data_IF_958561891553
#
_entry.id   IF_958561891553
#
_cell.length_a   1.000
_cell.length_b   1.000
_cell.length_c   1.000
_cell.angle_alpha   90.00
_cell.angle_beta   90.00
_cell.angle_gamma   90.00
#
_symmetry.space_group_name_H-M   'P 1'
#
loop_
_entity.id
_entity.type
_entity.pdbx_description
1 polymer ?
#
# COMPACT_ATOMS: atom_id res chain seq x y z
N UNK A 1 -11.50 3.38 2.59
CA UNK A 1 -10.70 1.80 3.07
C UNK A 1 -10.35 1.26 1.86
N UNK A 2 -8.78 0.89 1.96
CA UNK A 2 -8.61 -0.24 1.07
C UNK A 2 -9.31 -1.44 1.75
N UNK A 3 -9.57 -2.52 0.74
CA UNK A 3 -9.95 -3.89 0.73
C UNK A 3 -8.95 -5.06 0.29
N UNK A 4 -8.35 -4.78 -0.66
CA UNK A 4 -7.52 -5.56 -1.73
C UNK A 4 -6.46 -4.91 -2.12
N UNK A 5 -5.34 -5.57 -2.26
CA UNK A 5 -4.14 -5.75 -3.91
C UNK A 5 -3.70 -6.63 -3.94
N UNK A 6 -3.85 -6.54 -5.72
CA UNK A 6 -3.51 -7.56 -6.51
C UNK A 6 -2.09 -7.15 -7.16
N UNK A 7 -1.30 -8.42 -6.83
CA UNK A 7 0.29 -8.36 -7.31
C UNK A 7 0.48 -9.05 -8.51
N UNK A 8 0.73 -8.70 -9.97
CA UNK A 8 1.11 -9.34 -11.34
C UNK A 8 2.35 -9.26 -11.62
N UNK A 9 3.49 -10.26 -11.29
CA UNK A 9 4.70 -10.31 -11.57
C UNK A 9 5.67 -9.27 -11.42
N UNK A 10 5.16 -8.90 -10.16
CA UNK A 10 5.34 -8.11 -8.85
C UNK A 10 6.68 -8.73 -7.89
N UNK A 11 8.09 -8.62 -8.30
CA UNK A 11 9.41 -9.00 -7.29
C UNK A 11 8.95 -10.54 -7.04
N UNK A 12 8.56 -11.50 -5.69
CA UNK A 12 8.57 -12.82 -5.80
C UNK A 12 7.30 -13.22 -6.06
N UNK A 13 6.24 -12.57 -6.43
CA UNK A 13 4.72 -12.48 -6.52
C UNK A 13 4.33 -13.01 -8.22
N UNK A 14 4.28 -13.57 -8.64
CA UNK A 14 3.67 -14.28 -9.91
C UNK A 14 2.43 -13.70 -10.12
N UNK A 15 1.50 -14.14 -9.65
CA UNK A 15 0.17 -13.12 -9.27
C UNK A 15 -0.28 -13.89 -8.14
N UNK A 16 -0.46 -12.69 -7.13
CA UNK A 16 -1.50 -12.82 -5.75
C UNK A 16 -2.08 -11.90 -5.55
N UNK A 17 -3.42 -12.08 -4.67
CA UNK A 17 -4.09 -11.03 -4.13
C UNK A 17 -4.60 -11.17 -2.84
N UNK A 18 -4.11 -10.19 -1.92
CA UNK A 18 -3.88 -10.12 -0.84
C UNK A 18 -5.36 -8.80 -0.20
N UNK A 19 -6.22 -9.57 0.64
CA UNK A 19 -7.41 -9.11 1.05
C UNK A 19 -7.21 -8.41 2.11
N UNK A 20 -7.25 -6.95 2.31
CA UNK A 20 -7.09 -6.25 3.56
C UNK A 20 -8.30 -5.51 4.17
N UNK A 21 -8.08 -5.75 5.47
CA UNK A 21 -9.31 -5.14 6.62
C UNK A 21 -9.07 -3.78 7.04
N UNK A 22 -9.51 -3.32 7.94
CA UNK A 22 -8.85 -2.60 9.08
C UNK A 22 -7.68 -2.52 9.75
N UNK A 23 -7.33 -3.48 9.89
CA UNK A 23 -6.20 -4.18 10.41
C UNK A 23 -5.77 -5.47 10.34
N UNK A 24 -4.18 -5.83 8.98
CA UNK A 24 -4.32 -6.35 8.21
C UNK A 24 -2.91 -7.09 9.12
N UNK A 25 -2.38 -8.34 9.30
CA UNK A 25 -0.81 -8.52 10.02
C UNK A 25 -0.96 -9.59 8.85
N UNK A 26 0.67 -9.34 8.30
CA UNK A 26 1.54 -10.01 7.06
C UNK A 26 2.15 -10.92 8.15
N UNK A 27 2.55 -12.46 7.68
CA UNK A 27 3.55 -13.49 8.42
C UNK A 27 3.78 -14.36 7.50
N UNK A 28 4.84 -14.84 8.25
CA UNK A 28 5.34 -16.05 7.13
C UNK A 28 6.99 -15.71 7.14
N UNK A 29 7.45 -17.04 6.08
CA UNK A 29 8.91 -17.10 6.10
C UNK A 29 9.85 -15.41 5.25
N UNK A 30 10.75 -15.33 5.87
CA UNK A 30 12.09 -14.62 5.38
C UNK A 30 11.48 -14.74 3.82
N UNK A 31 11.69 -13.75 2.48
CA UNK A 31 11.26 -13.92 1.19
C UNK A 31 10.27 -14.62 1.22
N UNK A 32 9.14 -14.64 1.82
CA UNK A 32 7.57 -14.48 1.50
C UNK A 32 6.93 -13.64 0.91
N UNK A 33 6.89 -13.19 0.33
CA UNK A 33 6.72 -11.60 -0.15
C UNK A 33 5.93 -10.35 0.61
N UNK A 34 5.64 -10.44 1.83
CA UNK A 34 5.42 -9.65 3.14
C UNK A 34 5.96 -8.17 3.21
N UNK A 35 7.50 -8.04 2.41
CA UNK A 35 7.93 -6.57 1.97
C UNK A 35 7.59 -5.93 0.78
N UNK A 36 7.50 -6.91 -0.22
CA UNK A 36 6.62 -6.77 -1.15
C UNK A 36 4.94 -6.19 -1.35
N UNK A 37 4.38 -6.79 -0.54
CA UNK A 37 3.18 -6.04 -0.40
C UNK A 37 3.70 -4.75 0.29
N UNK A 38 3.87 -4.58 0.95
CA UNK A 38 4.19 -3.15 1.47
C UNK A 38 4.59 -1.77 0.65
N UNK A 39 5.53 -2.64 -0.18
CA UNK A 39 6.27 -1.89 -1.09
C UNK A 39 5.28 -0.97 -2.42
N UNK A 40 4.67 -2.18 -2.83
CA UNK A 40 3.41 -2.34 -3.62
C UNK A 40 2.28 -1.47 -3.12
N UNK A 41 1.81 -1.11 -1.31
CA UNK A 41 0.78 -0.54 -1.27
C UNK A 41 1.85 1.06 -1.13
N UNK A 42 2.91 1.28 -0.88
CA UNK A 42 3.67 2.69 -0.95
C UNK A 42 4.06 3.00 -2.35
N UNK A 43 3.83 2.27 -3.39
CA UNK A 43 4.23 2.69 -4.76
C UNK A 43 2.66 2.96 -5.26
N UNK A 44 1.81 2.21 -4.83
CA UNK A 44 0.36 3.03 -5.69
C UNK A 44 -0.27 4.39 -4.27
N UNK A 45 0.23 4.25 -3.38
CA UNK A 45 0.10 5.32 -2.32
C UNK A 45 0.85 6.19 -3.35
N UNK A 46 1.94 6.68 -3.12
CA UNK A 46 2.67 7.31 -4.34
C UNK A 46 2.09 7.62 -5.05
N UNK A 47 1.71 6.64 -5.82
CA UNK A 47 1.56 7.50 -7.70
C UNK A 47 -0.12 8.04 -7.09
N UNK A 48 -0.60 7.92 -6.39
CA UNK A 48 -2.01 8.34 -5.67
C UNK A 48 -1.63 9.64 -5.68
N UNK A 49 -0.67 10.27 -5.04
CA UNK A 49 -0.06 11.41 -4.43
C UNK A 49 0.49 12.57 -5.41
N UNK A 50 1.43 12.14 -6.52
CA UNK A 50 2.12 13.07 -7.24
C UNK A 50 1.65 12.60 -8.69
N UNK A 51 0.86 11.55 -8.78
CA UNK A 51 0.85 11.80 -9.89
C UNK A 51 1.54 10.92 -10.89
N UNK A 52 1.24 10.70 -12.24
CA UNK A 52 2.17 10.21 -13.32
C UNK A 52 3.41 10.84 -13.53
N UNK A 53 3.29 12.19 -14.01
CA UNK A 53 4.29 12.95 -14.18
C UNK A 53 5.67 13.08 -13.25
N UNK A 54 5.02 12.92 -12.13
CA UNK A 54 6.04 13.16 -10.88
C UNK A 54 6.57 12.21 -9.94
N UNK A 55 6.49 11.19 -10.62
CA UNK A 55 6.94 9.68 -10.44
C UNK A 55 8.58 9.27 -10.46
N UNK A 56 9.50 9.09 -9.55
CA UNK A 56 10.98 8.70 -9.73
C UNK A 56 10.74 7.67 -10.37
N UNK A 57 11.54 7.48 -11.17
CA UNK A 57 12.05 5.72 -12.01
C UNK A 57 12.51 5.51 -11.31
N UNK A 58 13.50 5.62 -9.78
CA UNK A 58 14.50 4.75 -9.16
C UNK A 58 13.30 3.77 -7.93
N UNK A 59 12.06 4.01 -8.10
CA UNK A 59 11.28 3.40 -7.33
C UNK A 59 10.54 2.73 -8.09
N UNK A 60 10.61 2.46 -9.34
CA UNK A 60 10.48 1.41 -10.38
C UNK A 60 11.33 0.23 -10.01
N UNK A 61 11.12 -0.97 -9.57
CA UNK A 61 11.77 -2.09 -8.90
C UNK A 61 12.24 -2.50 -10.05
N UNK A 62 13.62 -1.69 -10.78
CA UNK A 62 14.39 -2.90 -11.77
C UNK A 62 15.16 -4.16 -10.95
N UNK A 63 14.17 -4.96 -10.87
CA UNK A 63 15.28 -6.24 -11.40
C UNK A 63 15.00 -6.52 -12.40
N UNK A 64 16.28 -5.66 -13.41
CA UNK A 64 15.95 -5.64 -15.05
C UNK A 64 15.45 -7.15 -15.62
N UNK A 65 14.45 -7.41 -16.01
CA UNK A 65 14.01 -8.52 -16.31
C UNK A 65 14.37 -8.62 -17.84
N UNK A 66 14.91 -8.73 -18.13
CA UNK A 66 14.93 -9.56 -19.65
C UNK A 66 14.16 -9.95 -20.25
N UNK A 67 12.85 -9.44 -19.99
CA UNK A 67 11.67 -10.78 -20.92
C UNK A 67 10.11 -9.79 -20.54
N UNK A 68 9.95 -9.16 -21.44
CA UNK A 68 8.29 -9.35 -22.20
C UNK A 68 7.12 -9.33 -21.25
N UNK A 69 7.59 -9.19 -20.01
CA UNK A 69 5.84 -9.26 -18.87
C UNK A 69 5.95 -8.05 -18.25
N UNK A 70 4.45 -8.06 -18.10
CA UNK A 70 3.81 -6.74 -17.76
C UNK A 70 3.89 -6.95 -16.24
N UNK A 71 4.47 -5.80 -15.55
CA UNK A 71 4.02 -6.18 -14.10
C UNK A 71 3.44 -5.02 -13.79
N UNK A 72 2.26 -5.76 -12.90
CA UNK A 72 1.26 -4.94 -12.68
C UNK A 72 0.07 -4.90 -11.14
N UNK A 73 0.05 -3.63 -10.52
CA UNK A 73 -0.10 -4.06 -9.25
C UNK A 73 -1.72 -2.87 -9.56
N UNK A 74 -2.75 -3.65 -8.61
CA UNK A 74 -4.32 -3.24 -8.40
C UNK A 74 -4.68 -3.13 -6.92
N UNK A 75 -4.99 -1.55 -6.43
CA UNK A 75 -5.59 -1.99 -5.75
C UNK A 75 -6.89 -1.51 -4.93
N UNK A 76 -7.87 -1.67 -4.61
CA UNK A 76 -9.07 -1.99 -4.44
C UNK A 76 -9.82 -1.02 -3.49
N UNK A 77 -10.21 -0.90 -3.12
CA UNK A 77 -11.28 -0.07 -2.30
C UNK A 77 -13.09 0.48 -1.89
N UNK A 78 -13.78 0.96 -0.60
CA UNK A 78 -14.51 2.05 -0.71
C UNK A 78 -14.11 3.18 -0.11
N UNK A 79 -14.60 4.18 -0.46
CA UNK A 79 -14.81 5.79 0.00
C UNK A 79 -16.14 5.82 0.30
N UNK A 80 -16.52 6.72 1.17
CA UNK A 80 -18.24 7.09 1.90
C UNK A 80 -18.07 7.91 0.27
N UNK A 81 -17.27 9.34 -0.22
CA UNK A 81 -17.59 10.02 -1.14
C UNK A 81 -17.81 9.42 -2.52
N UNK A 82 -16.47 8.20 -3.27
CA UNK A 82 -16.40 7.94 -4.47
C UNK A 82 -16.92 6.85 -4.42
N UNK A 83 -17.88 6.04 -3.37
CA UNK A 83 -18.27 4.48 -3.75
C UNK A 83 -16.67 3.31 -3.49
N UNK A 84 -16.99 2.33 -4.57
CA UNK A 84 -15.97 1.76 -4.60
C UNK A 84 -15.46 1.83 -5.64
N UNK A 85 -13.68 1.53 -6.06
CA UNK A 85 -12.81 1.88 -6.11
C UNK A 85 -11.87 1.10 -6.76
N UNK A 86 -11.23 1.05 -7.92
CA UNK A 86 -9.93 0.51 -8.32
C UNK A 86 -8.70 1.05 -8.88
N UNK A 87 -7.65 1.27 -8.40
CA UNK A 87 -6.42 1.88 -8.99
C UNK A 87 -5.50 0.56 -9.54
N UNK A 88 -5.23 0.86 -10.73
CA UNK A 88 -4.20 0.60 -11.59
C UNK A 88 -3.15 1.13 -11.73
N UNK A 89 -1.58 -0.06 -11.59
CA UNK A 89 -0.56 1.04 -12.01
C UNK A 89 0.30 -0.32 -12.62
N UNK A 90 0.60 -0.09 -13.79
CA UNK A 90 1.88 -1.28 -14.73
C UNK A 90 3.09 -0.49 -15.09
N UNK A 91 4.00 -1.83 -15.35
CA UNK A 91 4.87 -1.12 -15.56
C UNK A 91 5.12 -1.95 -17.02
N UNK A 92 5.31 -1.31 -18.31
CA UNK A 92 5.09 -1.84 -19.62
C UNK A 92 6.75 -1.60 -19.98
N UNK A 93 7.09 -2.70 -20.65
CA UNK A 93 8.25 -2.58 -21.36
C UNK A 93 8.29 -1.78 -22.64
N UNK A 94 8.96 -0.43 -23.07
CA UNK A 94 8.35 0.17 -24.28
C UNK A 94 10.33 0.42 -25.10
N UNK A 95 10.67 0.04 -26.06
CA UNK A 95 11.94 0.28 -26.84
C UNK A 95 12.72 -0.38 -25.82
N UNK A 96 13.04 -1.06 -24.94
CA UNK A 96 13.80 -0.81 -23.77
C UNK A 96 13.94 -0.31 -22.89
N UNK A 97 13.18 0.41 -22.34
CA UNK A 97 12.57 1.48 -21.35
C UNK A 97 11.41 0.93 -20.36
N UNK A 98 11.72 1.15 -19.36
CA UNK A 98 10.76 0.42 -18.18
C UNK A 98 9.64 1.72 -17.97
N UNK A 99 8.44 1.82 -19.10
CA UNK A 99 7.37 2.58 -18.87
C UNK A 99 6.45 2.50 -18.17
N UNK A 100 6.43 3.10 -16.86
CA UNK A 100 4.75 3.41 -15.93
C UNK A 100 3.63 3.98 -16.70
N UNK A 101 2.99 3.07 -16.73
CA UNK A 101 1.15 2.95 -17.01
C UNK A 101 -0.12 3.45 -15.99
N UNK A 102 -0.53 4.14 -15.72
CA UNK A 102 -1.27 4.02 -14.85
C UNK A 102 -3.09 4.36 -15.28
N UNK A 103 -3.46 3.52 -14.72
CA UNK A 103 -4.81 3.31 -15.15
C UNK A 103 -6.09 3.72 -13.79
N UNK A 104 -6.82 4.60 -13.45
CA UNK A 104 -7.14 4.91 -12.57
C UNK A 104 -8.42 5.44 -12.54
N UNK A 105 -9.29 6.22 -11.40
CA UNK A 105 -10.29 6.68 -11.29
C UNK A 105 -9.58 8.48 -12.19
N UNK A 106 -10.32 9.20 -13.23
CA UNK A 106 -10.30 10.50 -13.08
C UNK A 106 -9.97 11.23 -11.54
N UNK A 107 -10.30 10.66 -10.46
CA UNK A 107 -10.25 11.81 -8.98
C UNK A 107 -9.62 10.55 -8.33
N UNK A 108 -7.95 10.21 -8.76
CA UNK A 108 -7.15 9.54 -7.67
C UNK A 108 -7.43 10.08 -6.29
N UNK A 109 -7.45 11.71 -6.12
CA UNK A 109 -7.19 12.19 -5.14
C UNK A 109 -8.69 12.41 -3.90
N UNK A 110 -9.20 11.60 -4.32
CA UNK A 110 -10.98 11.13 -3.91
C UNK A 110 -10.92 10.15 -3.39
N UNK A 111 -10.21 9.71 -3.77
CA UNK A 111 -10.00 8.03 -3.23
C UNK A 111 -9.03 7.82 -1.84
N UNK A 112 -8.90 8.95 -1.11
CA UNK A 112 -7.97 9.06 -0.11
C UNK A 112 -6.21 7.98 0.00
N UNK A 113 -6.04 7.66 -1.10
CA UNK A 113 -5.22 6.53 -1.15
C UNK A 113 -3.60 7.61 -1.26
N UNK A 114 -3.46 8.53 -1.96
CA UNK A 114 -2.15 9.08 -1.47
C UNK A 114 -2.24 9.78 -0.04
N UNK A 115 -2.80 9.54 0.57
CA UNK A 115 -3.34 10.20 2.10
C UNK A 115 -2.07 8.34 3.12
N UNK A 116 -1.75 7.35 1.79
CA UNK A 116 -1.34 6.76 2.88
C UNK A 116 0.13 6.67 3.38
N UNK A 117 0.50 6.21 4.55
CA UNK A 117 1.61 6.63 5.19
C UNK A 117 2.12 5.36 5.68
N UNK A 118 3.87 5.24 5.35
CA UNK A 118 4.63 4.23 5.65
C UNK A 118 5.27 4.26 7.14
N UNK A 119 5.35 4.00 8.07
CA UNK A 119 5.62 4.14 9.29
C UNK A 119 6.92 3.21 9.75
N UNK A 120 8.02 3.37 9.89
CA UNK A 120 9.48 2.78 11.20
C UNK A 120 9.43 2.42 12.17
N UNK A 121 9.02 1.51 12.62
CA UNK A 121 8.52 0.97 13.94
C UNK A 121 9.52 1.12 15.07
N UNK A 122 9.31 1.68 16.12
CA UNK A 122 10.59 0.78 17.30
C UNK A 122 9.31 0.25 17.98
N UNK A 123 10.40 -0.43 18.02
CA UNK A 123 9.90 -2.20 19.53
C UNK A 123 10.10 -1.64 20.75
N UNK A 124 10.59 -0.77 21.34
CA UNK A 124 10.74 -0.11 22.60
C UNK A 124 9.27 0.80 22.81
N UNK A 125 8.66 1.53 21.36
CA UNK A 125 7.87 2.54 21.17
C UNK A 125 6.53 2.04 21.38
N UNK A 126 6.62 0.63 20.72
CA UNK A 126 5.40 -0.24 20.15
C UNK A 126 5.15 -1.32 21.50
N UNK A 127 5.72 -1.35 22.09
CA UNK A 127 5.72 -1.77 23.44
C UNK A 127 5.09 -0.88 25.07
N UNK A 128 5.29 0.38 24.78
CA UNK A 128 5.28 1.17 25.99
C UNK A 128 3.78 1.67 25.92
N UNK A 129 3.21 1.68 27.33
CA UNK A 129 2.23 1.56 28.04
C UNK A 129 1.44 3.04 26.92
N UNK A 130 0.38 2.85 26.55
CA UNK A 130 -0.30 4.42 25.91
C UNK A 130 -1.18 4.18 26.95
N UNK A 131 -1.90 5.88 27.61
CA UNK A 131 -3.06 6.03 28.35
C UNK A 131 -3.99 5.96 26.97
N UNK A 132 -5.44 6.03 27.67
CA UNK A 132 -6.15 6.36 26.83
C UNK A 132 -6.49 8.22 26.65
N UNK A 133 -6.54 8.46 25.03
CA UNK A 133 -6.43 9.75 24.45
C UNK A 133 -7.67 9.42 23.64
N UNK A 134 -8.38 10.90 24.05
CA UNK A 134 -9.94 11.17 22.93
C UNK A 134 -9.54 11.04 21.91
N UNK A 135 -8.03 11.13 20.99
CA UNK A 135 -8.02 10.71 19.60
C UNK A 135 -7.01 9.15 19.73
N UNK A 136 -7.48 8.38 19.14
CA UNK A 136 -6.52 7.01 18.64
C UNK A 136 -5.54 7.62 17.44
N UNK A 137 -4.49 7.86 17.91
CA UNK A 137 -3.08 7.75 16.71
C UNK A 137 -2.21 7.43 16.73
N UNK A 138 -1.71 6.74 16.04
CA UNK A 138 -0.37 6.28 16.08
C UNK A 138 0.81 7.54 15.36
N UNK A 139 1.72 7.33 16.43
CA UNK A 139 3.44 8.10 16.10
C UNK A 139 3.83 7.22 15.03
N UNK A 140 4.90 8.03 14.46
CA UNK A 140 5.54 7.61 13.69
C UNK A 140 7.25 6.58 13.59
N UNK A 141 6.99 6.91 15.18
CA UNK A 141 7.91 5.21 15.64
C UNK A 141 6.88 4.17 16.59
N UNK A 142 5.50 4.32 16.16
CA UNK A 142 4.23 3.22 16.51
C UNK A 142 4.00 3.58 17.90
N UNK A 143 4.44 4.47 18.70
CA UNK A 143 3.86 4.81 20.16
C UNK A 143 2.09 5.29 20.07
N UNK A 144 1.67 4.79 20.85
CA UNK A 144 0.15 4.67 20.29
C UNK A 144 -0.93 3.99 19.43
N UNK A 145 0.04 2.67 19.45
CA UNK A 145 -0.46 1.45 18.79
C UNK A 145 -1.74 0.80 19.83
N UNK A 146 -1.10 0.50 20.65
CA UNK A 146 -2.11 -0.43 21.83
C UNK A 146 -3.43 0.05 22.00
N UNK A 147 -3.54 1.95 21.97
CA UNK A 147 -5.00 2.73 22.03
C UNK A 147 -5.61 2.85 20.68
N UNK A 148 -5.38 2.59 19.64
CA UNK A 148 -5.83 2.47 18.04
C UNK A 148 -6.57 0.97 18.14
N UNK A 149 -5.15 0.20 18.21
CA UNK A 149 -6.12 -1.37 18.72
C UNK A 149 -7.25 -1.73 19.44
N UNK A 150 -7.53 -0.65 20.46
CA UNK A 150 -8.28 -0.86 21.58
C UNK A 150 -9.84 -0.51 21.09
N UNK A 151 -9.49 0.65 20.06
CA UNK A 151 -10.45 2.03 19.10
C UNK A 151 -10.99 0.69 18.48
N UNK A 152 -10.41 0.45 17.15
CA UNK A 152 -10.54 -0.75 16.02
C UNK A 152 -11.28 -1.74 16.76
N UNK A 153 -11.16 -2.49 17.59
CA UNK A 153 -11.82 -3.65 18.80
C UNK A 153 -13.00 -2.95 19.32
N UNK A 154 -13.59 -2.39 20.05
CA UNK A 154 -14.37 -1.42 20.18
C UNK A 154 -15.34 -0.76 19.18
N UNK A 155 -14.97 -0.68 17.67
CA UNK A 155 -15.77 -0.24 16.74
C UNK A 155 -16.24 -1.34 15.99
N UNK A 156 -16.46 -2.25 16.15
CA UNK A 156 -16.62 -3.70 15.86
C UNK A 156 -17.65 -4.49 16.24
N UNK A 157 -18.35 -3.80 17.61
CA UNK A 157 -19.05 -4.47 18.68
C UNK A 157 -20.60 -3.11 18.27
#
# INVERSE_FOLDING_TARGET
>A
MITAIELTDFKCHAHSRVELGRLTVLVGPNGAGKTSVLQALGLIGRFARVGLADFPDDDLISRRRTGRSRTALRLHGRHPDVGAFSLETSIEPQGGEDVLVAVGPRDVAATGVGSTTQLSLDPARLAAPSPPAARSTIETDGYGLATVLAGLKLADD
#
